data_IF_911371455066
#
_entry.id   IF_911371455066
#
_cell.length_a   1.000
_cell.length_b   1.000
_cell.length_c   1.000
_cell.angle_alpha   90.00
_cell.angle_beta   90.00
_cell.angle_gamma   90.00
#
_symmetry.space_group_name_H-M   'P 1'
#
loop_
_entity.id
_entity.type
_entity.pdbx_description
1 polymer ?
#
# COMPACT_ATOMS: atom_id res chain seq x y z
N UNK A 1 15.60 -1.25 1.10
CA UNK A 1 14.99 -1.11 2.06
C UNK A 1 14.34 -0.02 2.18
N UNK A 2 12.82 0.03 1.83
CA UNK A 2 11.92 0.65 1.51
C UNK A 2 10.84 0.86 2.89
N UNK A 3 10.29 2.06 2.92
CA UNK A 3 8.36 2.18 3.55
C UNK A 3 7.58 3.08 3.03
N UNK A 4 6.75 2.50 2.34
CA UNK A 4 6.03 2.86 2.14
C UNK A 4 4.53 3.68 3.13
N UNK A 5 4.60 4.99 2.47
CA UNK A 5 3.09 5.87 3.53
C UNK A 5 2.34 5.98 2.40
N UNK A 6 0.96 5.56 2.86
CA UNK A 6 -0.11 6.51 1.99
C UNK A 6 -0.70 7.16 2.06
N UNK A 7 -0.66 8.36 1.40
CA UNK A 7 -1.14 9.97 1.81
C UNK A 7 -2.75 10.03 0.86
N UNK A 8 -3.82 10.52 1.32
CA UNK A 8 -4.84 10.61 0.42
C UNK A 8 -4.89 12.26 0.08
N UNK A 9 -4.47 13.00 0.67
CA UNK A 9 -4.23 14.32 0.02
C UNK A 9 -3.87 14.39 -1.30
N UNK A 10 -4.34 14.57 -2.47
CA UNK A 10 -3.25 14.93 -3.25
C UNK A 10 -2.36 16.02 -3.58
N UNK A 11 -1.34 16.17 -3.87
CA UNK A 11 -0.48 17.14 -3.93
C UNK A 11 0.40 17.27 -2.39
N UNK A 12 -0.03 16.20 -1.10
CA UNK A 12 0.79 15.99 0.28
C UNK A 12 1.98 15.97 -0.01
N UNK A 13 2.09 14.46 -0.77
CA UNK A 13 3.34 14.21 -1.02
C UNK A 13 4.92 14.94 -1.12
N UNK A 14 4.40 15.84 -1.91
CA UNK A 14 5.62 16.85 -2.58
C UNK A 14 5.99 17.60 -1.46
N UNK A 15 4.81 18.31 -0.90
CA UNK A 15 4.87 19.66 0.31
C UNK A 15 5.31 18.87 1.20
N UNK A 16 5.35 17.66 1.37
CA UNK A 16 6.05 16.60 2.95
C UNK A 16 7.27 16.80 2.84
N UNK A 17 7.64 16.39 1.46
CA UNK A 17 9.81 16.15 0.92
C UNK A 17 9.94 17.08 0.85
N UNK A 18 9.35 18.32 0.69
CA UNK A 18 10.07 19.66 0.12
C UNK A 18 10.55 20.40 1.66
N UNK A 19 8.72 20.34 2.32
CA UNK A 19 9.31 20.62 3.71
C UNK A 19 10.47 20.11 4.80
N UNK A 20 10.50 18.62 4.94
CA UNK A 20 11.48 17.82 5.48
C UNK A 20 12.72 17.99 4.59
N UNK A 21 13.01 18.32 3.70
CA UNK A 21 14.02 18.89 3.14
C UNK A 21 14.56 20.17 3.49
N UNK A 22 13.99 20.91 3.63
CA UNK A 22 14.42 22.35 4.28
C UNK A 22 14.57 22.69 5.59
N UNK A 23 14.78 21.37 6.02
CA UNK A 23 15.01 21.40 8.01
C UNK A 23 16.26 21.42 8.18
N UNK A 24 16.66 22.62 9.00
CA UNK A 24 18.08 22.38 9.33
C UNK A 24 18.97 20.96 9.50
N UNK A 25 20.17 21.20 9.12
CA UNK A 25 20.74 19.37 9.43
C UNK A 25 19.92 18.26 9.15
N UNK A 26 18.67 17.98 7.80
CA UNK A 26 17.58 17.27 7.80
C UNK A 26 18.45 15.71 7.65
N UNK A 27 17.84 14.62 8.41
CA UNK A 27 18.50 13.56 8.18
C UNK A 27 17.62 13.45 6.68
N UNK A 28 16.95 13.86 6.42
CA UNK A 28 16.20 13.56 4.28
C UNK A 28 17.05 14.18 3.34
N UNK A 29 17.13 13.20 2.81
CA UNK A 29 17.52 13.60 1.05
C UNK A 29 17.25 13.13 0.32
N UNK A 30 16.87 13.99 -1.46
CA UNK A 30 16.54 13.27 -2.29
C UNK A 30 17.89 13.04 -3.37
N UNK A 31 17.95 11.46 -3.84
CA UNK A 31 19.08 10.92 -5.08
C UNK A 31 18.19 10.86 -5.98
N UNK A 32 18.50 11.14 -7.09
CA UNK A 32 17.69 11.02 -8.54
C UNK A 32 16.17 11.38 -7.93
N UNK A 33 15.77 10.44 -8.21
CA UNK A 33 14.34 9.84 -8.23
C UNK A 33 13.83 9.38 -6.79
N UNK A 34 14.86 9.46 -5.85
CA UNK A 34 14.56 8.61 -4.87
C UNK A 34 14.55 9.73 -3.29
N UNK A 35 13.64 9.86 -2.42
CA UNK A 35 13.44 10.67 -1.56
C UNK A 35 13.78 9.29 -0.48
N UNK A 36 14.99 9.44 0.63
CA UNK A 36 15.71 8.85 1.49
C UNK A 36 15.97 9.42 2.90
N UNK A 37 15.61 8.83 3.53
CA UNK A 37 16.08 8.54 5.65
C UNK A 37 17.67 8.43 5.27
N UNK A 38 18.34 9.09 5.63
CA UNK A 38 19.52 8.67 6.30
C UNK A 38 19.92 8.55 8.11
N UNK A 39 19.68 7.20 8.12
CA UNK A 39 19.69 6.81 8.89
C UNK A 39 21.28 6.73 10.06
N UNK A 40 21.37 7.10 11.19
CA UNK A 40 22.26 7.36 12.28
C UNK A 40 23.75 6.17 11.82
N UNK A 41 22.79 5.39 11.64
CA UNK A 41 23.71 3.63 11.09
C UNK A 41 24.52 3.65 10.05
N UNK A 42 24.23 4.55 8.90
CA UNK A 42 24.99 5.04 7.86
C UNK A 42 23.97 4.31 6.70
N UNK A 43 22.82 3.79 6.78
CA UNK A 43 22.06 3.22 5.88
C UNK A 43 20.86 4.40 5.43
N UNK A 44 20.40 4.25 4.09
CA UNK A 44 20.12 5.23 3.52
C UNK A 44 17.97 4.13 3.22
N UNK A 45 17.30 4.68 4.02
CA UNK A 45 16.17 4.29 3.76
C UNK A 45 15.05 4.65 2.70
N UNK A 46 14.72 4.11 1.76
CA UNK A 46 13.91 4.49 0.76
C UNK A 46 12.48 4.98 1.48
N UNK A 47 12.02 5.99 1.28
CA UNK A 47 10.66 6.17 1.68
C UNK A 47 10.05 6.73 0.61
N UNK A 48 9.02 5.87 0.09
CA UNK A 48 8.01 6.07 -1.39
C UNK A 48 6.31 6.49 -0.43
N UNK A 49 5.92 7.70 -1.27
CA UNK A 49 4.62 7.80 -1.13
C UNK A 49 3.68 6.93 -2.58
N UNK A 50 2.64 6.59 -1.78
CA UNK A 50 2.08 6.18 -2.66
C UNK A 50 0.93 6.72 -3.98
N UNK A 51 1.14 6.99 -4.81
CA UNK A 51 0.61 7.61 -5.95
C UNK A 51 -1.15 7.82 -5.42
N UNK A 52 -1.48 8.73 -5.95
CA UNK A 52 -3.30 8.45 -5.93
C UNK A 52 -4.33 7.78 -6.43
N UNK A 53 -3.52 7.14 -7.18
CA UNK A 53 -4.50 6.24 -8.28
C UNK A 53 -3.95 4.68 -7.47
N UNK A 54 -3.06 4.67 -6.84
CA UNK A 54 -3.04 3.51 -6.31
C UNK A 54 -4.13 3.19 -4.47
N UNK A 55 -4.08 4.86 -4.76
CA UNK A 55 -5.09 4.39 -3.39
C UNK A 55 -6.54 4.79 -3.64
N UNK A 56 -7.08 3.76 -4.21
CA UNK A 56 -8.48 3.56 -4.67
C UNK A 56 -9.38 3.99 -3.67
N UNK A 57 -9.16 4.00 -2.20
CA UNK A 57 -9.87 4.51 -1.30
C UNK A 57 -9.39 5.04 -0.02
N UNK A 58 -9.68 5.51 0.78
CA UNK A 58 -8.99 6.02 1.96
C UNK A 58 -9.01 4.79 3.13
N UNK A 59 -8.07 3.74 3.63
CA UNK A 59 -7.48 3.04 4.52
C UNK A 59 -8.27 3.41 5.85
N UNK A 60 -9.18 2.57 7.02
CA UNK A 60 -9.74 3.09 7.87
C UNK A 60 -8.57 3.18 8.72
N UNK A 61 -7.63 2.76 8.55
CA UNK A 61 -7.00 3.06 9.76
C UNK A 61 -6.01 4.35 9.59
N UNK A 62 -5.85 4.82 8.73
CA UNK A 62 -5.42 6.47 7.96
C UNK A 62 -5.59 7.08 9.46
N UNK A 63 -4.82 8.07 9.83
CA UNK A 63 -5.16 9.19 10.78
C UNK A 63 -4.67 10.48 10.47
N UNK A 64 -5.24 11.79 10.56
CA UNK A 64 -4.10 13.14 10.48
C UNK A 64 -2.87 13.11 11.04
N UNK A 65 -2.15 13.51 10.45
CA UNK A 65 -0.26 13.53 10.89
C UNK A 65 -0.40 14.02 12.19
N UNK A 66 -1.20 15.11 12.34
CA UNK A 66 -0.94 16.35 13.53
C UNK A 66 -1.80 15.89 14.56
N UNK A 67 -2.70 14.53 14.66
CA UNK A 67 -3.38 13.57 15.53
C UNK A 67 -2.14 12.34 16.00
N UNK A 68 -1.43 11.79 14.92
CA UNK A 68 -0.67 10.63 15.06
C UNK A 68 0.39 10.52 16.25
N UNK A 69 -0.03 9.37 17.10
CA UNK A 69 1.49 9.28 17.99
C UNK A 69 2.61 8.98 17.45
N UNK A 70 3.63 9.25 18.07
CA UNK A 70 4.94 8.67 17.28
C UNK A 70 5.20 7.38 17.80
N UNK A 71 4.29 6.82 18.93
CA UNK A 71 4.98 5.92 19.75
C UNK A 71 3.84 4.56 19.11
N UNK A 72 2.99 5.24 18.26
CA UNK A 72 1.61 4.60 18.00
C UNK A 72 1.22 4.51 16.28
N UNK A 73 2.13 4.45 15.50
CA UNK A 73 1.78 4.69 14.26
C UNK A 73 0.86 3.83 13.52
N UNK A 74 -0.22 4.89 12.69
CA UNK A 74 -1.42 3.73 12.25
C UNK A 74 -0.63 3.21 11.25
N UNK A 75 -0.52 1.67 11.22
CA UNK A 75 -0.30 0.89 9.86
C UNK A 75 -1.80 0.39 8.97
N UNK A 76 -1.74 0.32 8.16
CA UNK A 76 -2.49 -0.07 7.13
C UNK A 76 -2.90 -1.41 8.10
N UNK A 77 -4.51 -2.05 7.70
CA UNK A 77 -5.45 -3.18 8.16
C UNK A 77 -4.57 -4.37 7.53
N UNK A 78 -4.89 -5.38 7.74
CA UNK A 78 -4.75 -6.51 6.62
C UNK A 78 -5.90 -6.29 5.61
N UNK A 79 -7.01 -6.23 6.01
CA UNK A 79 -8.09 -6.03 4.74
C UNK A 79 -8.16 -5.03 3.90
N UNK A 80 -7.11 -3.81 4.26
CA UNK A 80 -7.04 -2.94 3.67
C UNK A 80 -6.00 -2.94 2.37
N UNK A 81 -4.66 -4.00 3.45
CA UNK A 81 -3.61 -4.52 2.29
C UNK A 81 -3.99 -5.59 1.17
N UNK A 82 -4.57 -6.01 1.62
CA UNK A 82 -5.70 -7.22 0.58
C UNK A 82 -6.26 -6.18 -0.46
N UNK A 83 -7.19 -5.84 -0.47
CA UNK A 83 -7.91 -4.88 -0.83
C UNK A 83 -7.21 -3.92 -2.29
N UNK A 84 -6.28 -3.20 -1.70
CA UNK A 84 -5.36 -2.41 -2.24
C UNK A 84 -4.30 -3.34 -2.94
N UNK A 85 -4.01 -4.45 -2.90
CA UNK A 85 -2.75 -5.24 -3.47
C UNK A 85 -3.90 -5.90 -4.70
N UNK A 86 -4.58 -6.37 -4.22
CA UNK A 86 -5.60 -6.98 -5.60
C UNK A 86 -5.68 -5.82 -6.63
N UNK A 87 -6.23 -4.17 -6.33
CA UNK A 87 -6.75 -3.51 -6.96
C UNK A 87 -5.20 -2.76 -7.86
N UNK A 88 -4.06 -2.73 -7.33
CA UNK A 88 -2.79 -2.12 -7.68
C UNK A 88 -2.38 -3.37 -8.94
N UNK A 89 -2.98 -4.75 -8.75
CA UNK A 89 -1.62 -5.25 -9.21
C UNK A 89 -1.46 -6.20 -10.86
N UNK A 90 -2.73 -4.96 -11.59
CA UNK A 90 -2.24 -5.12 -13.05
C UNK A 90 -1.85 -4.08 -13.76
N UNK A 91 -2.04 -3.03 -12.64
CA UNK A 91 -1.34 -1.77 -12.93
C UNK A 91 -0.29 -1.46 -12.49
N UNK A 92 0.54 -2.40 -12.61
CA UNK A 92 1.92 -2.19 -11.65
C UNK A 92 2.91 -2.04 -13.57
N UNK A 93 4.21 -1.63 -12.97
CA UNK A 93 4.92 -1.61 -14.63
C UNK A 93 5.37 -2.68 -15.04
N UNK A 94 5.71 -3.69 -14.16
CA UNK A 94 6.73 -4.71 -14.66
C UNK A 94 5.73 -6.07 -13.97
N UNK A 95 5.87 -6.95 -14.88
CA UNK A 95 5.69 -8.64 -15.16
C UNK A 95 5.88 -8.89 -13.22
N UNK A 96 6.75 -8.23 -12.89
CA UNK A 96 7.74 -9.40 -11.36
C UNK A 96 6.71 -8.77 -10.64
N UNK A 97 6.92 -7.25 -10.48
CA UNK A 97 6.17 -6.41 -9.46
C UNK A 97 4.34 -6.88 -9.33
N UNK A 98 3.54 -6.97 -10.90
CA UNK A 98 2.34 -7.83 -10.88
C UNK A 98 2.64 -8.96 -9.90
N UNK A 99 3.30 -10.32 -10.26
CA UNK A 99 3.22 -11.29 -9.91
C UNK A 99 3.37 -11.13 -8.40
N UNK A 100 4.45 -10.11 -7.81
CA UNK A 100 4.52 -9.96 -6.42
C UNK A 100 3.21 -9.54 -5.72
N UNK A 101 2.58 -8.24 -6.03
CA UNK A 101 1.27 -8.03 -5.68
C UNK A 101 0.13 -9.11 -5.37
N UNK A 102 0.11 -9.93 -6.63
CA UNK A 102 -0.53 -11.42 -6.30
C UNK A 102 -0.33 -12.05 -5.70
N UNK A 103 0.94 -12.67 -5.38
CA UNK A 103 1.24 -13.35 -4.47
C UNK A 103 1.37 -13.01 -2.81
N UNK A 104 1.24 -12.10 -2.77
CA UNK A 104 1.19 -10.90 -1.56
C UNK A 104 -0.30 -10.79 -1.23
N UNK A 105 -1.08 -10.57 -1.97
CA UNK A 105 -2.72 -10.92 -2.10
C UNK A 105 -3.33 -11.74 -1.47
N UNK A 106 -2.33 -13.12 -2.17
CA UNK A 106 -2.66 -14.63 -1.97
C UNK A 106 -2.48 -14.88 -0.62
N UNK A 107 -1.50 -14.58 0.20
CA UNK A 107 -0.98 -14.80 1.25
C UNK A 107 -1.80 -14.11 2.13
N UNK A 108 -1.89 -12.74 2.04
CA UNK A 108 -2.88 -11.77 3.28
C UNK A 108 -4.49 -12.92 3.30
N UNK A 109 -4.95 -12.69 2.16
CA UNK A 109 -5.97 -13.94 1.82
C UNK A 109 -6.41 -14.58 2.90
N UNK A 110 -5.25 -15.95 2.25
CA UNK A 110 -5.58 -17.20 3.03
C UNK A 110 -5.00 -16.95 4.50
N UNK A 111 -3.92 -16.16 5.10
CA UNK A 111 -3.95 -15.46 6.37
C UNK A 111 -5.42 -15.02 7.15
N UNK A 112 -6.05 -14.00 6.53
CA UNK A 112 -7.42 -13.87 7.11
C UNK A 112 -8.40 -15.23 7.14
N UNK A 113 -8.20 -15.99 5.97
CA UNK A 113 -8.96 -16.98 5.72
C UNK A 113 -9.49 -17.82 7.39
N UNK A 114 -8.21 -18.19 7.73
CA UNK A 114 -7.59 -19.21 8.94
C UNK A 114 -8.61 -18.38 9.99
N UNK A 115 -8.96 -16.89 10.01
CA UNK A 115 -8.81 -16.24 11.16
C UNK A 115 -10.80 -16.35 11.11
N UNK A 116 -10.98 -16.31 9.92
CA UNK A 116 -12.54 -16.53 9.71
C UNK A 116 -13.11 -15.89 8.14
N UNK A 117 -14.55 -15.49 7.82
CA UNK A 117 -14.23 -15.23 6.59
C UNK A 117 -14.05 -13.50 6.13
N UNK A 118 -13.71 -12.96 5.02
CA UNK A 118 -13.09 -11.55 5.54
C UNK A 118 -14.17 -11.08 4.23
N UNK A 119 -14.30 -9.81 5.50
CA UNK A 119 -15.91 -9.38 5.22
C UNK A 119 -15.34 -7.65 4.60
N UNK A 120 -15.30 -7.24 3.18
CA UNK A 120 -15.39 -6.41 1.76
C UNK A 120 -16.05 -5.28 2.80
N UNK A 121 -15.62 -4.02 2.81
CA UNK A 121 -16.62 -2.68 2.90
C UNK A 121 -16.95 -2.42 1.40
N UNK A 122 -17.84 -1.47 0.76
CA UNK A 122 -18.46 -1.51 -0.39
C UNK A 122 -17.45 -0.44 -1.30
N UNK A 123 -16.77 0.37 -0.88
CA UNK A 123 -15.22 0.67 -1.61
C UNK A 123 -14.17 -0.15 -1.45
N UNK A 124 -14.05 -1.23 -0.71
CA UNK A 124 -12.89 -2.12 -0.75
C UNK A 124 -13.86 -2.99 -2.03
N UNK A 125 -14.68 -3.58 -2.02
CA UNK A 125 -15.29 -4.22 -2.86
C UNK A 125 -14.93 -3.77 -4.45
N UNK A 126 -15.54 -2.53 -4.40
CA UNK A 126 -15.10 -2.07 -5.96
C UNK A 126 -13.94 -1.78 -6.14
N UNK A 127 -12.71 -1.16 -5.36
CA UNK A 127 -11.64 -1.20 -5.54
C UNK A 127 -11.01 -2.96 -5.77
N UNK A 128 -11.33 -4.14 -5.45
CA UNK A 128 -11.26 -5.23 -5.72
C UNK A 128 -11.56 -5.78 -7.11
N UNK A 129 -13.02 -5.38 -7.14
CA UNK A 129 -13.27 -5.62 -8.76
C UNK A 129 -12.58 -5.27 -10.09
N UNK A 130 -11.89 -4.05 -9.89
CA UNK A 130 -10.48 -3.97 -10.91
C UNK A 130 -9.50 -4.65 -10.96
N UNK A 131 -9.22 -5.04 -9.90
CA UNK A 131 -8.07 -5.99 -10.24
C UNK A 131 -8.46 -7.66 -9.95
N UNK A 132 -9.67 -8.30 -10.06
CA UNK A 132 -9.93 -9.16 -9.61
C UNK A 132 -9.31 -10.36 -10.62
N UNK A 133 -9.17 -9.84 -12.31
CA UNK A 133 -9.16 -10.61 -13.57
C UNK A 133 -7.52 -10.85 -13.05
N UNK A 134 -6.31 -9.65 -13.28
CA UNK A 134 -5.21 -9.32 -13.19
C UNK A 134 -4.41 -10.76 -11.77
N UNK A 135 -5.33 -10.38 -10.38
CA UNK A 135 -4.57 -11.08 -9.40
C UNK A 135 -4.78 -12.35 -10.38
N UNK A 136 -6.14 -13.15 -10.58
CA UNK A 136 -6.53 -14.58 -11.19
C UNK A 136 -5.40 -15.22 -11.51
N UNK A 137 -5.32 -14.39 -12.87
CA UNK A 137 -4.09 -14.67 -13.50
C UNK A 137 -2.93 -14.86 -13.00
N UNK A 138 -2.14 -14.20 -11.83
CA UNK A 138 -0.77 -14.54 -11.39
C UNK A 138 -1.00 -14.73 -9.96
N UNK A 139 -2.03 -15.11 -9.24
CA UNK A 139 -1.89 -15.73 -7.88
C UNK A 139 -2.06 -17.31 -7.81
N UNK A 140 -2.21 -18.04 -8.83
CA UNK A 140 -2.20 -19.13 -9.16
C UNK A 140 -3.56 -19.75 -8.64
N UNK A 141 -4.42 -18.71 -8.37
CA UNK A 141 -6.05 -19.21 -7.58
C UNK A 141 -7.01 -18.46 -8.90
N UNK A 142 -7.97 -18.73 -9.33
CA UNK A 142 -8.65 -18.44 -10.44
C UNK A 142 -9.28 -17.39 -9.69
N UNK A 143 -10.05 -17.03 -10.66
CA UNK A 143 -10.61 -15.42 -10.32
C UNK A 143 -12.19 -15.84 -9.70
N UNK A 144 -12.60 -17.20 -10.00
CA UNK A 144 -14.01 -18.07 -8.98
C UNK A 144 -13.30 -17.89 -7.66
N UNK A 145 -12.31 -18.33 -7.28
CA UNK A 145 -11.62 -18.78 -5.89
C UNK A 145 -11.84 -17.52 -5.21
N UNK A 146 -11.20 -16.26 -6.27
CA UNK A 146 -11.32 -14.86 -5.49
C UNK A 146 -12.70 -14.52 -5.47
N UNK A 147 -13.71 -14.64 -5.99
CA UNK A 147 -14.46 -13.97 -5.85
C UNK A 147 -15.49 -15.01 -5.17
N UNK A 148 -15.46 -15.98 -4.77
CA UNK A 148 -15.45 -16.39 -3.39
C UNK A 148 -14.96 -16.61 -2.19
N UNK A 149 -13.87 -16.01 -1.90
CA UNK A 149 -12.87 -15.72 -1.13
C UNK A 149 -12.97 -14.65 -0.43
N UNK A 150 -13.56 -13.65 -1.19
CA UNK A 150 -14.10 -12.23 -1.06
C UNK A 150 -15.44 -11.95 -0.71
N UNK A 151 -16.30 -12.64 -1.21
CA UNK A 151 -17.80 -12.35 -1.14
C UNK A 151 -18.19 -11.45 -2.05
N UNK A 152 -17.85 -11.81 -3.21
CA UNK A 152 -18.17 -10.64 -4.26
C UNK A 152 -19.11 -10.72 -5.52
#
# INVERSE_FOLDING_TARGET
MDVDFIIALSGAPQVVKTKLLQIPNSPFAEFSQFFVYKHPGGKNIQIDFTPEWQSAYVPAAATMISSTDSTNLPYITPVDLLALKINTCGMRPTAAKKSRDAQDALAVAEMLLKHGPIVLTHDQKEAVRVGIEDVGALSGRDSSWWTSALQL
#
